data_IF_258615131779
#
_entry.id   IF_258615131779
#
_cell.length_a   1.000
_cell.length_b   1.000
_cell.length_c   1.000
_cell.angle_alpha   90.00
_cell.angle_beta   90.00
_cell.angle_gamma   90.00
#
_symmetry.space_group_name_H-M   'P 1'
#
loop_
_entity.id
_entity.type
_entity.pdbx_description
1 polymer ?
#
# COMPACT_ATOMS: atom_id res chain seq x y z
N UNK A 1 13.84 19.89 -0.27
CA UNK A 1 13.78 18.99 1.01
C UNK A 1 12.76 18.50 1.91
N UNK A 2 11.62 19.37 2.43
CA UNK A 2 10.78 18.86 3.05
C UNK A 2 9.30 17.35 2.78
N UNK A 3 9.36 17.38 1.15
CA UNK A 3 8.81 16.31 0.56
C UNK A 3 9.55 15.18 0.47
N UNK A 4 10.76 14.90 0.78
CA UNK A 4 11.81 13.73 1.08
C UNK A 4 11.98 12.95 2.81
N UNK A 5 11.16 13.62 3.26
CA UNK A 5 11.75 13.72 4.82
C UNK A 5 10.44 12.85 5.32
N UNK A 6 9.09 13.08 5.09
CA UNK A 6 7.88 12.70 4.77
C UNK A 6 7.81 11.18 4.77
N UNK A 7 8.26 10.88 2.68
CA UNK A 7 8.07 9.68 2.38
C UNK A 7 8.98 8.69 3.16
N UNK A 8 9.98 8.98 4.00
CA UNK A 8 11.02 7.94 4.58
C UNK A 8 10.27 7.52 5.74
N UNK A 9 9.25 8.60 6.97
CA UNK A 9 8.81 8.19 8.19
C UNK A 9 7.46 7.87 7.38
N UNK A 10 7.30 8.27 6.50
CA UNK A 10 6.00 7.37 6.21
C UNK A 10 5.57 6.05 5.49
N UNK A 11 6.65 5.43 4.89
CA UNK A 11 6.67 4.11 4.56
C UNK A 11 7.23 3.33 6.18
N UNK A 12 7.86 3.66 6.78
CA UNK A 12 8.02 3.54 7.84
C UNK A 12 6.98 2.90 9.30
N UNK A 13 6.03 3.91 9.03
CA UNK A 13 5.01 4.10 9.46
C UNK A 13 3.96 2.78 9.03
N UNK A 14 3.63 3.14 7.81
CA UNK A 14 2.93 2.00 7.29
C UNK A 14 3.25 0.16 7.52
N UNK A 15 4.90 -0.22 7.32
CA UNK A 15 4.91 -1.20 7.83
C UNK A 15 5.02 -1.50 9.50
N UNK A 16 5.13 -0.71 10.05
CA UNK A 16 4.74 -0.65 11.72
C UNK A 16 3.54 -1.17 11.72
N UNK A 17 2.47 -1.32 11.30
CA UNK A 17 1.12 -1.14 11.47
C UNK A 17 0.13 -2.44 10.92
N UNK A 18 1.00 -3.40 9.63
CA UNK A 18 0.49 -4.39 9.27
C UNK A 18 0.27 -6.02 9.96
N UNK A 19 1.42 -5.29 11.02
CA UNK A 19 0.98 -6.77 12.41
C UNK A 19 -0.09 -6.63 12.81
N UNK A 20 -0.89 -5.75 12.68
CA UNK A 20 -2.10 -5.61 13.97
C UNK A 20 -3.51 -6.11 13.12
N UNK A 21 -3.67 -6.42 12.05
CA UNK A 21 -4.74 -6.71 11.57
C UNK A 21 -5.22 -8.42 11.85
N UNK A 22 -4.41 -9.03 12.68
CA UNK A 22 -4.87 -10.54 13.03
C UNK A 22 -5.99 -10.45 13.82
N UNK A 23 -6.10 -9.34 14.60
CA UNK A 23 -7.08 -9.79 15.70
C UNK A 23 -8.35 -8.38 15.34
N UNK A 24 -9.38 -8.02 15.52
CA UNK A 24 -10.33 -7.70 15.90
C UNK A 24 -11.33 -7.56 15.34
N UNK A 25 -12.87 -8.28 15.08
CA UNK A 25 -13.88 -7.58 15.45
C UNK A 25 -14.08 -6.92 16.38
N UNK A 26 -14.16 -5.30 15.98
CA UNK A 26 -14.70 -4.47 16.80
C UNK A 26 -14.71 -3.20 16.08
N UNK A 27 -15.74 -2.85 15.26
CA UNK A 27 -15.89 -1.54 15.50
C UNK A 27 -16.11 -0.63 16.48
N UNK A 28 -15.66 0.41 16.59
CA UNK A 28 -15.72 1.47 17.43
C UNK A 28 -14.55 3.03 17.27
N UNK A 29 -14.87 3.96 16.58
CA UNK A 29 -13.68 5.04 16.04
C UNK A 29 -12.45 4.82 15.50
N UNK A 30 -12.60 6.12 14.55
CA UNK A 30 -11.29 5.78 13.57
C UNK A 30 -10.25 6.40 14.10
N UNK A 31 -10.15 5.92 15.75
CA UNK A 31 -9.08 6.28 16.65
C UNK A 31 -7.43 5.28 16.96
N UNK A 32 -8.01 3.85 16.25
CA UNK A 32 -6.95 3.26 16.43
C UNK A 32 -6.12 2.93 14.44
N UNK A 33 -6.95 3.09 13.57
CA UNK A 33 -6.14 2.74 12.40
C UNK A 33 -5.27 3.47 11.98
N UNK A 34 -3.96 2.82 11.54
CA UNK A 34 -3.17 3.36 10.36
C UNK A 34 -3.26 4.74 9.77
N UNK A 35 -2.90 5.69 9.76
CA UNK A 35 -3.05 6.65 8.83
C UNK A 35 -3.27 6.54 7.49
N UNK A 36 -2.95 5.40 6.74
CA UNK A 36 -2.64 5.07 5.59
C UNK A 36 -4.10 4.27 5.35
N UNK A 37 -4.87 3.55 6.07
CA UNK A 37 -5.91 3.01 6.40
C UNK A 37 -6.81 3.36 6.36
N UNK A 38 -7.55 4.06 5.63
CA UNK A 38 -8.48 4.49 5.92
C UNK A 38 -9.79 4.01 5.92
N UNK A 39 -11.05 4.12 6.45
CA UNK A 39 -12.48 3.19 7.07
C UNK A 39 -12.43 2.93 5.02
N UNK A 40 -12.44 4.09 4.04
CA UNK A 40 -13.16 3.86 2.82
C UNK A 40 -12.15 2.07 1.83
N UNK A 41 -10.85 2.39 2.67
CA UNK A 41 -10.13 0.91 1.98
C UNK A 41 -10.41 -0.08 3.03
N UNK A 42 -10.28 0.23 4.60
CA UNK A 42 -10.89 -0.87 4.98
C UNK A 42 -12.19 -1.70 4.53
N UNK A 43 -13.07 -0.78 4.18
CA UNK A 43 -14.31 -1.04 3.28
C UNK A 43 -13.85 -2.53 1.79
N UNK A 44 -13.32 -1.27 1.27
CA UNK A 44 -12.97 -2.26 -0.08
C UNK A 44 -12.21 -3.45 0.17
N UNK A 45 -11.06 -3.62 1.40
CA UNK A 45 -10.29 -4.63 1.28
C UNK A 45 -11.50 -6.13 1.50
N UNK A 46 -12.72 -5.80 2.61
CA UNK A 46 -13.67 -6.36 2.74
C UNK A 46 -14.64 -7.11 1.72
N UNK A 47 -15.12 -5.93 1.04
CA UNK A 47 -15.51 -6.40 -0.67
C UNK A 47 -15.03 -6.77 -1.50
N UNK A 48 -13.59 -7.08 -1.51
CA UNK A 48 -13.28 -8.10 -2.32
C UNK A 48 -13.23 -9.39 -2.28
N UNK A 49 -13.88 -9.70 -0.84
CA UNK A 49 -14.55 -11.33 -0.31
C UNK A 49 -13.58 -12.51 -0.29
N UNK A 50 -12.32 -12.19 -0.11
CA UNK A 50 -11.03 -12.99 0.02
C UNK A 50 -10.92 -14.10 0.96
N UNK A 51 -10.83 -15.61 0.38
CA UNK A 51 -10.84 -16.54 1.29
C UNK A 51 -9.18 -16.57 2.14
N UNK A 52 -9.49 -17.58 3.30
CA UNK A 52 -8.08 -17.13 4.03
C UNK A 52 -6.45 -17.22 3.87
N UNK A 53 -6.56 -18.24 2.37
CA UNK A 53 -5.35 -18.35 1.35
C UNK A 53 -4.99 -16.69 0.95
N UNK A 54 -6.09 -16.28 0.06
CA UNK A 54 -5.98 -15.36 -0.53
C UNK A 54 -5.73 -13.83 0.55
N UNK A 55 -6.36 -14.14 1.89
CA UNK A 55 -6.20 -12.92 2.72
C UNK A 55 -4.98 -12.96 3.37
N UNK A 56 -4.16 -14.11 3.05
CA UNK A 56 -2.73 -14.17 3.43
C UNK A 56 -1.58 -13.84 2.63
N UNK A 57 -2.04 -14.30 1.16
CA UNK A 57 -1.13 -13.80 0.17
C UNK A 57 -1.24 -11.85 0.12
N UNK A 58 -2.68 -11.71 -0.34
CA UNK A 58 -2.81 -10.22 -0.08
C UNK A 58 -1.89 -9.33 0.68
N UNK A 59 -1.75 -10.08 2.37
CA UNK A 59 -1.00 -9.38 3.10
C UNK A 59 0.83 -9.14 2.92
N UNK A 60 0.85 -10.61 2.98
CA UNK A 60 2.27 -10.59 2.35
C UNK A 60 2.60 -10.04 0.99
N UNK A 61 2.19 -9.85 -0.01
CA UNK A 61 2.18 -9.23 -1.02
C UNK A 61 2.37 -7.84 -1.05
N UNK A 62 1.20 -6.96 -0.47
CA UNK A 62 1.23 -5.32 0.00
C UNK A 62 2.14 -4.95 1.22
N UNK A 63 2.74 -5.68 1.62
CA UNK A 63 3.62 -5.94 2.87
C UNK A 63 4.91 -5.67 1.68
N UNK A 64 5.24 -6.94 0.98
CA UNK A 64 6.83 -6.41 0.51
C UNK A 64 6.68 -6.06 -0.98
N UNK A 65 5.14 -5.57 -1.49
CA UNK A 65 5.36 -4.00 -2.10
C UNK A 65 5.52 -2.69 -1.61
N UNK A 66 5.88 -2.55 0.03
CA UNK A 66 5.36 -1.65 0.42
C UNK A 66 6.88 -1.40 0.97
N UNK A 67 7.30 -2.42 1.07
CA UNK A 67 8.86 -2.33 1.88
C UNK A 67 9.76 -2.27 0.64
N UNK A 68 9.54 -2.92 -0.59
CA UNK A 68 10.16 -2.56 -1.90
C UNK A 68 10.20 -1.25 -2.21
N UNK A 69 9.41 -0.71 -2.17
CA UNK A 69 8.92 0.59 -2.52
C UNK A 69 10.14 1.74 -1.41
N UNK A 70 9.59 1.67 -0.38
CA UNK A 70 10.69 2.37 0.34
C UNK A 70 11.94 2.39 0.42
N UNK A 71 12.42 1.16 -0.08
CA UNK A 71 13.83 0.49 -0.28
C UNK A 71 14.63 0.99 -1.61
N UNK A 72 13.45 1.21 -2.58
CA UNK A 72 13.98 2.40 -3.94
C UNK A 72 13.80 3.16 -3.56
N UNK A 73 12.93 3.89 -2.98
CA UNK A 73 13.01 5.64 -2.93
C UNK A 73 14.28 5.74 -1.84
N UNK A 74 14.52 4.83 -0.29
CA UNK A 74 15.27 5.29 -0.17
C UNK A 74 16.88 5.12 -1.03
N UNK A 75 17.08 4.27 -1.64
CA UNK A 75 18.41 4.02 -2.84
C UNK A 75 18.45 5.65 -3.80
N UNK A 76 17.29 5.78 -4.48
CA UNK A 76 17.17 6.79 -5.42
C UNK A 76 17.40 8.43 -4.33
N UNK A 77 17.19 8.31 -3.12
CA UNK A 77 17.39 9.89 -2.10
C UNK A 77 18.91 9.70 -1.90
N UNK A 78 19.36 8.39 -1.70
CA UNK A 78 20.48 8.40 -1.25
C UNK A 78 21.64 8.46 -2.56
N UNK A 79 21.04 8.41 -4.11
CA UNK A 79 22.24 8.24 -5.22
C UNK A 79 21.61 9.85 -5.54
N UNK A 80 20.66 10.29 -5.30
CA UNK A 80 20.49 11.82 -5.76
C UNK A 80 20.38 11.52 -7.28
N UNK A 81 20.90 13.42 -7.97
CA UNK A 81 20.36 13.56 -9.30
C UNK A 81 19.39 14.23 -10.05
N UNK A 82 19.26 14.42 -11.09
CA UNK A 82 17.95 15.02 -11.55
C UNK A 82 16.69 13.90 -11.13
N UNK A 83 15.87 14.36 -11.99
CA UNK A 83 14.05 13.89 -12.10
C UNK A 83 13.82 12.72 -11.01
N UNK A 84 14.18 13.03 -9.43
CA UNK A 84 13.98 12.34 -8.54
C UNK A 84 12.40 11.83 -8.69
N UNK A 85 11.56 12.57 -8.88
CA UNK A 85 10.36 12.85 -9.16
C UNK A 85 9.81 11.55 -10.19
N UNK A 86 10.09 11.34 -11.30
CA UNK A 86 10.16 10.30 -12.14
C UNK A 86 10.45 9.36 -11.95
N UNK A 87 12.11 9.30 -11.04
CA UNK A 87 12.52 8.01 -10.64
C UNK A 87 11.85 7.20 -9.63
N UNK A 88 10.91 8.25 -8.57
CA UNK A 88 10.11 7.08 -7.24
C UNK A 88 8.84 6.58 -8.14
N UNK A 89 8.07 7.64 -9.47
CA UNK A 89 6.94 7.85 -9.97
C UNK A 89 7.12 5.97 -10.29
N UNK A 90 8.08 5.95 -11.09
CA UNK A 90 8.66 4.73 -11.92
C UNK A 90 8.65 3.47 -10.87
N UNK A 91 9.21 3.48 -9.87
CA UNK A 91 9.87 2.73 -8.98
C UNK A 91 8.35 2.14 -8.36
N UNK A 92 7.37 2.86 -8.12
CA UNK A 92 5.79 2.85 -7.66
C UNK A 92 5.46 2.35 -8.62
N UNK A 93 5.21 2.73 -9.66
CA UNK A 93 4.26 1.96 -11.14
C UNK A 93 4.60 0.63 -10.93
N UNK A 94 6.36 0.49 -11.13
CA UNK A 94 6.94 -1.08 -10.95
C UNK A 94 5.94 -2.06 -9.65
N UNK A 95 6.33 -1.39 -8.83
CA UNK A 95 5.94 -2.35 -6.88
C UNK A 95 4.27 -2.57 -7.31
N UNK A 96 3.44 -1.82 -7.67
CA UNK A 96 1.89 -1.69 -7.45
C UNK A 96 1.96 -2.51 -8.66
N UNK A 97 2.60 -2.79 -9.74
CA UNK A 97 2.07 -3.60 -10.70
C UNK A 97 2.56 -5.09 -10.79
N UNK A 98 3.51 -5.24 -10.32
CA UNK A 98 3.90 -6.34 -9.69
C UNK A 98 2.69 -6.79 -8.54
N UNK A 99 2.70 -6.04 -7.83
CA UNK A 99 1.24 -6.18 -6.21
C UNK A 99 0.33 -6.79 -7.31
N UNK A 100 -0.59 -5.72 -8.15
CA UNK A 100 -1.70 -5.95 -9.13
C UNK A 100 -0.81 -7.43 -9.80
N UNK A 101 -0.32 -8.18 -10.35
CA UNK A 101 -0.25 -8.78 -11.52
C UNK A 101 -0.54 -10.26 -10.42
N UNK A 102 0.40 -10.24 -9.64
CA UNK A 102 0.10 -11.24 -8.45
C UNK A 102 -1.35 -11.55 -8.01
N UNK A 103 -1.93 -11.06 -7.50
CA UNK A 103 -3.03 -10.61 -6.79
C UNK A 103 -4.03 -11.13 -7.68
N UNK A 104 -3.84 -10.72 -9.28
CA UNK A 104 -5.32 -10.83 -10.61
C UNK A 104 -4.57 -12.32 -10.26
N UNK A 105 -3.58 -12.88 -10.69
CA UNK A 105 -3.37 -14.63 -10.60
C UNK A 105 -4.16 -15.28 -9.44
N UNK A 106 -4.28 -14.92 -8.43
CA UNK A 106 -4.41 -15.74 -7.11
C UNK A 106 -6.21 -15.15 -6.98
N UNK A 107 -6.66 -14.22 -7.11
CA UNK A 107 -8.14 -14.13 -7.15
C UNK A 107 -9.08 -14.27 -8.19
N UNK A 108 -9.81 -14.93 -7.98
CA UNK A 108 -11.12 -15.39 -8.74
C UNK A 108 -11.84 -14.02 -9.57
N UNK A 109 -12.10 -14.39 -10.77
CA UNK A 109 -12.58 -13.11 -11.98
C UNK A 109 -13.76 -12.01 -11.22
N UNK A 110 -14.43 -12.81 -10.19
CA UNK A 110 -15.96 -11.90 -10.00
C UNK A 110 -14.91 -11.06 -8.91
N UNK A 111 -13.66 -11.37 -7.78
CA UNK A 111 -12.67 -10.43 -7.06
C UNK A 111 -12.20 -9.36 -7.88
N UNK A 112 -12.35 -9.31 -9.00
CA UNK A 112 -11.07 -8.66 -9.81
C UNK A 112 -11.36 -7.08 -9.48
N UNK A 113 -13.00 -6.79 -10.02
CA UNK A 113 -13.27 -4.90 -9.92
C UNK A 113 -13.31 -4.90 -8.72
N UNK A 114 -13.16 -4.96 -7.10
CA UNK A 114 -12.80 -5.19 -5.94
C UNK A 114 -11.60 -5.06 -5.74
N UNK A 115 -11.18 -5.81 -5.81
CA UNK A 115 -9.25 -5.51 -6.20
C UNK A 115 -9.00 -4.20 -6.61
N UNK A 116 -9.08 -4.07 -8.26
CA UNK A 116 -8.85 -3.09 -8.88
C UNK A 116 -9.21 -2.06 -8.18
N UNK A 117 -10.71 -1.55 -7.47
CA UNK A 117 -11.07 -0.17 -6.76
C UNK A 117 -10.37 -0.27 -5.53
N UNK A 118 -10.07 -1.17 -4.88
CA UNK A 118 -9.11 -0.75 -3.56
C UNK A 118 -7.47 -0.10 -4.17
N UNK A 119 -7.12 -0.67 -5.35
CA UNK A 119 -5.67 -0.61 -5.38
C UNK A 119 -5.57 0.59 -6.01
N UNK A 120 -6.75 1.22 -6.81
CA UNK A 120 -6.44 2.68 -7.19
C UNK A 120 -7.06 3.84 -6.06
N UNK A 121 -7.81 3.65 -4.86
CA UNK A 121 -7.76 4.54 -3.87
C UNK A 121 -6.23 4.23 -2.85
N UNK A 122 -5.75 2.90 -2.96
CA UNK A 122 -4.38 2.94 -2.20
C UNK A 122 -3.20 3.60 -2.08
N UNK A 123 -3.31 3.69 -3.61
CA UNK A 123 -2.58 4.40 -4.88
C UNK A 123 -2.63 6.11 -4.94
N UNK A 124 -3.69 6.48 -5.05
CA UNK A 124 -4.43 7.51 -4.72
C UNK A 124 -4.14 8.39 -3.24
N UNK A 125 -4.48 7.58 -2.14
CA UNK A 125 -3.99 7.99 -0.56
C UNK A 125 -2.57 7.93 -0.48
N UNK A 126 -1.33 6.95 -1.04
CA UNK A 126 0.27 7.24 -0.95
C UNK A 126 0.41 8.31 -1.88
N UNK A 127 -0.28 9.03 -2.88
CA UNK A 127 -0.10 10.15 -3.44
C UNK A 127 -0.39 11.71 -2.49
N UNK A 128 -1.53 11.13 -2.18
CA UNK A 128 -2.26 12.65 -1.36
C UNK A 128 -1.30 12.66 0.13
N UNK A 129 -0.72 11.38 0.89
CA UNK A 129 0.04 11.38 1.50
C UNK A 129 1.91 12.05 1.52
N UNK A 130 2.24 11.71 0.21
CA UNK A 130 3.64 12.37 -0.54
C UNK A 130 3.20 14.02 -0.54
N UNK A 131 1.76 14.56 -0.52
CA UNK A 131 1.96 15.64 -0.85
C UNK A 131 2.30 17.18 0.11
N UNK A 132 1.43 16.17 1.28
CA UNK A 132 1.32 16.86 2.73
C UNK A 132 2.92 17.08 3.28
#
# INVERSE_FOLDING_TARGET
MQFTIHLNRFIILLLSTLALIASSAQAEEASGLPPWLTPSLAKKIVQIDMNSEQRTLFRSELTGCLEGLRNDVTKIMRRGGSDLRKKIERARKRRFGAFEDTMLEALSPNQHDAFKAYLAEQIQVLNEMNRR
#
